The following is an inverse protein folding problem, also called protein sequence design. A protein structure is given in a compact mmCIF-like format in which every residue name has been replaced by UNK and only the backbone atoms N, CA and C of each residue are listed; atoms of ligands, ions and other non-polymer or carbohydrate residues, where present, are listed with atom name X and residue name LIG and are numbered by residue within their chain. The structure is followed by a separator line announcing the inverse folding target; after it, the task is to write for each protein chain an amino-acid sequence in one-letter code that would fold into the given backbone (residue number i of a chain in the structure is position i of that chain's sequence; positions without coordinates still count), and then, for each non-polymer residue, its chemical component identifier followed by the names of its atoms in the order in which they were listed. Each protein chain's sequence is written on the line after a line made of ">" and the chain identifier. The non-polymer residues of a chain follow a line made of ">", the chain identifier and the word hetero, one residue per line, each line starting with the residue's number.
data_IF_979073377028
#
_entry.id   IF_979073377028
#
_cell.length_a   1.000
_cell.length_b   1.000
_cell.length_c   1.000
_cell.angle_alpha   90.00
_cell.angle_beta   90.00
_cell.angle_gamma   90.00
#
_symmetry.space_group_name_H-M   'P 1'
#
loop_
_entity.id
_entity.type
_entity.pdbx_description
1 polymer ?
#
# COMPACT_ATOMS: atom_id res chain seq x y z
N UNK A 1 -18.51 -5.96 15.60
CA UNK A 1 -17.82 -6.64 14.93
C UNK A 1 -17.41 -6.37 13.44
N UNK A 2 -16.25 -5.60 12.78
CA UNK A 2 -16.56 -5.91 11.51
C UNK A 2 -16.79 -7.26 10.92
N UNK A 3 -16.96 -7.59 9.69
CA UNK A 3 -17.17 -8.86 8.69
C UNK A 3 -15.78 -9.07 8.03
N UNK A 4 -15.51 -7.69 7.40
CA UNK A 4 -14.18 -8.07 6.01
C UNK A 4 -12.93 -7.07 6.91
N UNK A 5 -12.05 -7.66 7.44
CA UNK A 5 -11.24 -6.74 7.33
C UNK A 5 -9.92 -7.00 6.19
N UNK A 6 -9.54 -6.25 5.26
CA UNK A 6 -7.91 -6.62 4.83
C UNK A 6 -6.72 -6.08 5.19
N UNK A 7 -5.49 -6.30 5.49
CA UNK A 7 -4.44 -5.97 5.88
C UNK A 7 -3.76 -5.69 4.70
N UNK A 8 -3.10 -4.84 3.54
CA UNK A 8 -2.27 -4.34 2.75
C UNK A 8 -1.05 -3.98 2.91
N UNK A 9 -0.36 -4.75 2.52
CA UNK A 9 1.30 -4.67 2.40
C UNK A 9 2.13 -4.42 1.09
N UNK A 10 3.32 -4.41 1.21
CA UNK A 10 4.04 -4.80 -0.07
C UNK A 10 5.68 -4.59 0.06
N UNK A 11 5.87 -6.31 -0.73
CA UNK A 11 7.26 -7.04 -0.43
C UNK A 11 8.35 -6.24 -0.98
N UNK A 12 8.34 -4.61 -0.63
CA UNK A 12 9.36 -3.46 -0.71
C UNK A 12 10.48 -3.28 0.63
N UNK A 13 9.89 -4.19 1.57
CA UNK A 13 11.20 -3.97 2.75
C UNK A 13 10.32 -4.89 3.78
N UNK A 14 11.40 -5.43 4.97
CA UNK A 14 10.39 -6.86 5.76
C UNK A 14 9.55 -5.78 6.49
N UNK A 15 9.64 -4.38 7.02
CA UNK A 15 8.98 -3.54 8.17
C UNK A 15 7.16 -3.63 7.61
N UNK A 16 6.62 -3.05 6.20
CA UNK A 16 5.76 -3.06 6.04
C UNK A 16 5.16 -4.54 6.15
N UNK A 17 5.87 -5.46 5.59
CA UNK A 17 4.71 -7.10 6.22
C UNK A 17 4.90 -7.33 7.34
N UNK A 18 6.06 -6.94 8.68
CA UNK A 18 6.04 -7.40 9.94
C UNK A 18 4.71 -6.54 10.34
N UNK A 19 4.78 -4.95 9.95
CA UNK A 19 3.78 -4.49 10.53
C UNK A 19 2.07 -4.88 10.12
N UNK A 20 2.06 -5.44 8.80
CA UNK A 20 1.00 -6.34 8.59
C UNK A 20 0.38 -7.61 9.16
N UNK A 21 1.28 -8.02 9.48
CA UNK A 21 0.94 -9.51 10.09
C UNK A 21 1.00 -9.16 11.71
N UNK A 22 1.50 -8.11 12.17
CA UNK A 22 0.93 -7.86 13.48
C UNK A 22 -0.07 -7.39 13.94
N UNK A 23 -0.52 -6.17 13.06
CA UNK A 23 -2.19 -6.15 12.86
C UNK A 23 -3.01 -6.91 12.77
N UNK A 24 -3.00 -8.01 11.86
CA UNK A 24 -3.64 -9.28 11.45
C UNK A 24 -3.61 -9.97 12.77
N UNK A 25 -2.30 -10.24 13.45
CA UNK A 25 -2.29 -10.95 14.53
C UNK A 25 -3.35 -10.51 15.55
N UNK A 26 -3.43 -9.21 16.37
CA UNK A 26 -4.62 -8.31 16.83
C UNK A 26 -5.51 -8.50 16.34
N UNK A 27 -5.96 -7.97 15.50
CA UNK A 27 -7.47 -8.26 15.13
C UNK A 27 -7.63 -10.14 15.05
N UNK A 28 -6.93 -10.86 15.32
CA UNK A 28 -7.30 -12.42 15.64
C UNK A 28 -7.95 -12.51 17.37
N UNK A 29 -6.58 -12.11 17.77
CA UNK A 29 -6.71 -11.90 19.16
C UNK A 29 -8.14 -11.50 19.70
N UNK A 30 -7.84 -10.49 19.32
CA UNK A 30 -9.03 -9.05 19.95
C UNK A 30 -10.99 -9.45 18.96
N UNK A 31 -10.56 -10.85 18.27
CA UNK A 31 -11.64 -11.18 17.67
C UNK A 31 -12.67 -9.76 17.12
N UNK A 32 -11.77 -9.03 16.47
CA UNK A 32 -12.01 -7.76 16.29
C UNK A 32 -13.23 -7.96 14.65
N UNK A 33 -12.96 -8.87 13.86
CA UNK A 33 -14.14 -9.18 12.79
C UNK A 33 -14.11 -10.42 12.78
N UNK A 34 -15.15 -10.85 11.72
CA UNK A 34 -15.30 -12.22 10.97
C UNK A 34 -14.06 -12.77 10.21
N UNK A 35 -13.91 -12.00 9.12
CA UNK A 35 -12.97 -12.15 8.30
C UNK A 35 -11.30 -11.39 8.31
N UNK A 36 -10.38 -11.89 8.77
CA UNK A 36 -9.19 -10.86 8.16
C UNK A 36 -8.19 -11.55 7.58
N UNK A 37 -7.88 -10.71 6.69
CA UNK A 37 -6.79 -11.18 5.46
C UNK A 37 -5.82 -10.68 5.46
N UNK A 38 -4.60 -10.62 5.55
CA UNK A 38 -3.42 -10.11 4.95
C UNK A 38 -3.05 -10.62 3.66
N UNK A 39 -2.94 -9.39 2.46
CA UNK A 39 -2.16 -9.65 1.27
C UNK A 39 -0.73 -8.78 0.90
N UNK A 40 -0.54 -9.68 0.47
CA UNK A 40 0.85 -8.41 -0.56
C UNK A 40 0.55 -8.06 -1.83
N UNK A 41 0.60 -6.73 -1.86
CA UNK A 41 0.14 -6.15 -2.73
C UNK A 41 0.66 -6.30 -3.95
N UNK A 42 2.02 -6.81 -4.20
CA UNK A 42 3.14 -7.16 -5.42
C UNK A 42 2.97 -8.52 -5.49
N UNK A 43 1.94 -9.58 -5.02
CA UNK A 43 1.76 -10.71 -5.17
C UNK A 43 0.63 -10.48 -6.65
N UNK A 44 -0.17 -9.87 -6.74
CA UNK A 44 -1.14 -9.08 -7.72
C UNK A 44 -0.05 -8.55 -9.03
N UNK A 45 0.98 -8.37 -9.24
CA UNK A 45 1.27 -7.56 -9.86
C UNK A 45 2.47 -8.85 -10.94
N UNK A 46 2.74 -8.69 -12.35
CA UNK A 46 3.69 -9.41 -13.10
C UNK A 46 4.74 -9.35 -12.41
N UNK A 47 5.79 -10.59 -12.93
CA UNK A 47 6.84 -11.02 -11.81
C UNK A 47 7.90 -10.31 -11.72
N UNK A 48 7.65 -9.52 -13.41
CA UNK A 48 9.39 -8.36 -13.84
C UNK A 48 8.87 -7.20 -13.47
N UNK A 49 7.42 -6.42 -12.92
CA UNK A 49 7.52 -5.29 -11.95
C UNK A 49 7.51 -5.34 -10.70
N UNK A 50 7.19 -6.81 -10.18
CA UNK A 50 7.61 -7.09 -8.71
C UNK A 50 9.06 -7.01 -8.66
N UNK A 51 9.47 -8.17 -9.66
CA UNK A 51 11.16 -8.41 -9.70
C UNK A 51 12.37 -6.90 -9.41
N UNK A 52 11.99 -5.83 -10.12
CA UNK A 52 12.11 -4.78 -10.51
C UNK A 52 11.95 -3.48 -9.23
N UNK A 53 10.61 -4.04 -8.47
CA UNK A 53 10.23 -3.10 -7.13
C UNK A 53 11.16 -3.04 -6.73
N UNK A 54 10.67 -4.82 -5.94
CA UNK A 54 12.14 -4.97 -4.90
C UNK A 54 13.35 -5.04 -5.05
N UNK A 55 13.59 -5.24 -6.01
CA UNK A 55 15.62 -5.50 -6.40
C UNK A 55 16.14 -4.02 -6.40
N UNK A 56 14.96 -3.09 -7.54
CA UNK A 56 16.05 -1.80 -7.74
C UNK A 56 15.81 -1.04 -6.17
N UNK A 57 14.48 -1.17 -5.72
CA UNK A 57 14.60 -0.76 -4.31
C UNK A 57 15.63 -0.97 -3.26
N UNK A 58 16.28 -2.13 -3.10
CA UNK A 58 16.99 -2.90 -2.34
C UNK A 58 18.91 -2.33 -2.58
N UNK A 59 18.76 -2.60 -4.32
CA UNK A 59 20.24 -2.26 -4.81
C UNK A 59 20.14 -0.88 -4.63
N UNK A 60 19.11 -0.09 -4.92
CA UNK A 60 19.15 1.86 -4.59
C UNK A 60 20.05 1.72 -3.44
N UNK A 61 18.95 1.12 -2.33
CA UNK A 61 19.49 1.76 -0.54
C UNK A 61 21.12 1.54 -0.42
N UNK A 62 21.54 -0.05 -1.16
CA UNK A 62 22.50 -0.52 -0.60
C UNK A 62 23.50 0.24 -1.76
N UNK A 63 23.55 0.27 -3.17
CA UNK A 63 24.48 0.59 -3.79
C UNK A 63 24.63 2.14 -4.40
N UNK A 64 23.62 2.83 -3.82
CA UNK A 64 23.67 4.42 -4.59
C UNK A 64 22.18 4.72 -3.51
N UNK A 65 22.84 4.99 -2.04
CA UNK A 65 21.53 6.18 -1.30
C UNK A 65 21.71 7.32 -1.77
N UNK A 66 22.49 8.11 -1.82
CA UNK A 66 22.55 9.18 -2.72
C UNK A 66 21.60 9.36 -3.58
N UNK A 67 21.48 8.64 -5.25
CA UNK A 67 20.66 8.78 -6.17
C UNK A 67 19.34 7.93 -5.09
N UNK A 68 19.15 7.30 -4.42
CA UNK A 68 17.96 7.25 -4.17
C UNK A 68 17.66 8.40 -3.07
N UNK A 69 17.90 9.04 -2.23
CA UNK A 69 17.94 10.49 -1.69
C UNK A 69 17.33 11.31 -2.88
N UNK A 70 18.16 11.40 -3.59
CA UNK A 70 17.43 12.56 -5.27
C UNK A 70 16.00 12.03 -5.28
N UNK A 71 16.26 10.54 -6.00
CA UNK A 71 14.96 10.46 -6.24
C UNK A 71 13.48 10.05 -5.00
N UNK A 72 13.96 10.65 -4.03
CA UNK A 72 12.98 10.40 -2.87
C UNK A 72 12.80 12.07 -2.94
N UNK A 73 13.72 13.02 -3.13
CA UNK A 73 13.53 14.78 -3.44
C UNK A 73 12.58 15.13 -4.28
N UNK A 74 12.81 14.30 -5.55
CA UNK A 74 12.06 14.43 -6.62
C UNK A 74 10.69 13.92 -6.78
N UNK A 75 10.84 12.90 -6.39
CA UNK A 75 9.41 12.08 -5.84
C UNK A 75 8.49 13.07 -4.56
N UNK A 76 9.09 13.86 -3.74
CA UNK A 76 8.48 14.31 -2.51
C UNK A 76 7.79 15.53 -3.00
N UNK A 77 7.61 15.85 -4.19
CA UNK A 77 6.96 17.11 -4.80
C UNK A 77 5.49 16.71 -4.55
N UNK A 78 4.81 17.02 -3.61
CA UNK A 78 3.15 16.89 -3.46
C UNK A 78 2.66 16.83 -4.87
N UNK A 79 1.34 16.42 -5.09
CA UNK A 79 0.63 16.63 -6.42
C UNK A 79 1.22 16.85 -7.72
N UNK A 80 2.49 17.00 -7.99
CA UNK A 80 3.24 17.51 -9.14
C UNK A 80 2.92 16.03 -9.98
N UNK A 81 3.15 14.69 -9.68
CA UNK A 81 3.75 13.61 -10.53
C UNK A 81 2.73 12.35 -10.19
N UNK A 82 1.12 12.88 -9.48
CA UNK A 82 0.11 12.13 -8.92
C UNK A 82 -0.40 11.42 -10.23
N UNK A 83 -0.45 11.88 -11.54
CA UNK A 83 -1.44 11.25 -13.15
C UNK A 83 -0.61 10.51 -13.21
N UNK A 84 0.44 10.50 -13.46
CA UNK A 84 2.19 9.69 -14.24
C UNK A 84 2.27 8.84 -13.17
N UNK A 85 2.62 8.73 -11.62
CA UNK A 85 2.27 7.38 -11.12
C UNK A 85 1.21 6.73 -10.83
N UNK A 86 0.22 7.03 -10.46
CA UNK A 86 -1.03 6.38 -10.77
C UNK A 86 -1.03 5.71 -12.01
N UNK A 87 -0.83 6.49 -13.17
CA UNK A 87 -0.84 5.44 -14.60
C UNK A 87 -0.25 4.14 -14.83
N UNK A 88 1.50 4.08 -14.22
CA UNK A 88 2.26 3.28 -14.37
C UNK A 88 1.73 2.44 -13.01
N UNK A 89 1.22 2.75 -12.24
CA UNK A 89 0.80 1.60 -10.94
C UNK A 89 -0.17 0.90 -11.31
N UNK A 90 -1.57 1.58 -12.49
CA UNK A 90 -3.09 0.64 -12.78
C UNK A 90 -2.46 0.05 -14.10
N UNK A 91 -1.25 0.08 -14.73
CA UNK A 91 -1.12 -1.05 -15.61
C UNK A 91 -0.48 -2.26 -15.00
N UNK A 92 0.03 -1.91 -13.98
CA UNK A 92 0.38 -3.39 -13.46
C UNK A 92 -0.24 -4.02 -12.28
N UNK A 93 -1.42 -3.10 -11.83
CA UNK A 93 -1.91 -3.50 -10.87
C UNK A 93 -3.18 -3.89 -11.39
N UNK A 94 -4.10 -4.36 -12.34
CA UNK A 94 -5.11 -4.41 -13.02
C UNK A 94 -5.75 -5.79 -11.75
N UNK A 95 -5.42 -7.10 -11.56
CA UNK A 95 -5.52 -8.31 -10.87
C UNK A 95 -5.65 -7.59 -9.31
N UNK A 96 -4.76 -6.40 -8.80
CA UNK A 96 -5.32 -6.29 -7.43
C UNK A 96 -6.28 -5.57 -7.16
N UNK A 97 -6.48 -4.57 -8.47
CA UNK A 97 -7.51 -3.63 -8.58
C UNK A 97 -9.33 -4.72 -8.36
N UNK A 98 -8.59 -5.43 -9.35
CA UNK A 98 -10.25 -6.97 -9.53
C UNK A 98 -10.08 -7.28 -7.93
N UNK A 99 -9.49 -8.11 -7.37
CA UNK A 99 -9.71 -8.69 -6.11
C UNK A 99 -10.06 -7.88 -5.48
N UNK A 100 -9.67 -6.51 -5.17
CA UNK A 100 -10.34 -5.69 -3.77
C UNK A 100 -11.69 -4.98 -4.19
N UNK A 101 -12.06 -5.21 -5.98
CA UNK A 101 -13.77 -4.64 -5.87
C UNK A 101 -14.51 -6.40 -5.77
N UNK A 102 -13.91 -7.47 -5.91
CA UNK A 102 -14.78 -8.84 -5.76
C UNK A 102 -15.18 -8.78 -4.21
N UNK A 103 -13.63 -8.32 -3.63
CA UNK A 103 -13.63 -9.09 -1.98
C UNK A 103 -14.55 -7.75 -1.23
N UNK A 104 -14.20 -6.67 -1.53
CA UNK A 104 -15.26 -5.51 -1.11
C UNK A 104 -14.99 -5.62 0.73
N UNK A 105 -13.94 -5.41 1.02
CA UNK A 105 -13.40 -5.12 2.71
C UNK A 105 -14.62 -4.18 3.53
N UNK A 106 -14.95 -4.34 4.66
CA UNK A 106 -15.58 -3.44 5.53
C UNK A 106 -14.63 -1.94 5.85
N UNK A 107 -13.26 -2.76 6.05
CA UNK A 107 -11.84 -1.94 6.06
C UNK A 107 -10.59 -2.49 5.64
N UNK A 108 -9.93 -1.25 5.16
CA UNK A 108 -8.42 -1.95 4.31
C UNK A 108 -7.43 -1.26 5.19
N UNK A 109 -6.85 -2.28 5.99
CA UNK A 109 -5.55 -1.17 6.68
C UNK A 109 -4.44 -1.26 5.62
N UNK A 110 -3.51 -0.12 5.13
CA UNK A 110 -2.09 -0.40 4.52
C UNK A 110 -1.26 0.11 5.37
N UNK A 111 -0.23 -0.92 5.52
CA UNK A 111 0.76 -0.52 5.89
C UNK A 111 2.00 -0.25 5.03
N UNK A 112 1.56 -0.02 3.54
CA UNK A 112 2.46 0.46 2.59
C UNK A 112 1.73 1.59 1.26
N UNK A 113 2.44 2.46 1.02
CA UNK A 113 2.19 3.39 0.34
C UNK A 113 1.03 3.15 -1.01
N UNK A 114 1.82 1.65 -1.86
CA UNK A 114 1.21 1.43 -2.92
C UNK A 114 -0.12 1.07 -3.01
N UNK A 115 -0.29 -0.16 -2.24
CA UNK A 115 -1.70 -0.28 -1.81
C UNK A 115 -2.70 0.84 -1.18
N UNK A 116 -1.99 2.10 -0.31
CA UNK A 116 -2.63 2.75 0.34
C UNK A 116 -3.48 3.43 -1.28
N UNK A 117 -2.72 4.42 -1.83
CA UNK A 117 -2.74 4.92 -3.03
C UNK A 117 -3.90 4.44 -4.40
N UNK A 118 -3.81 3.07 -4.05
CA UNK A 118 -4.61 2.22 -5.25
C UNK A 118 -5.88 2.66 -4.57
N UNK A 119 -6.48 2.44 -3.39
CA UNK A 119 -7.14 2.17 -2.75
C UNK A 119 -8.11 3.56 -2.00
N UNK A 120 -7.25 4.93 -2.07
CA UNK A 120 -7.48 6.14 -2.44
C UNK A 120 -8.12 6.54 -3.80
N UNK A 121 -7.31 6.12 -4.84
CA UNK A 121 -7.81 6.12 -6.15
C UNK A 121 -9.45 5.08 -6.39
N UNK A 122 -9.66 4.29 -6.16
CA UNK A 122 -10.99 3.69 -5.92
C UNK A 122 -12.15 3.96 -5.67
N UNK A 123 -11.17 4.68 -4.36
CA UNK A 123 -12.75 5.41 -3.56
C UNK A 123 -13.31 6.77 -4.30
N UNK A 124 -12.14 7.47 -4.71
CA UNK A 124 -12.32 8.68 -5.55
C UNK A 124 -13.55 8.34 -6.57
N UNK A 125 -13.21 6.99 -6.99
CA UNK A 125 -13.90 6.71 -8.55
C UNK A 125 -15.10 6.03 -7.76
N UNK A 126 -15.27 6.12 -6.70
CA UNK A 126 -16.56 5.08 -6.36
C UNK A 126 -16.57 3.44 -6.68
N UNK A 127 -15.24 3.32 -7.08
CA UNK A 127 -15.58 1.69 -7.28
C UNK A 127 -15.17 0.99 -5.76
N UNK A 128 -14.93 1.43 -4.84
CA UNK A 128 -14.42 0.53 -3.42
C UNK A 128 -15.44 1.67 -2.21
N UNK A 129 -16.27 0.61 -1.46
CA UNK A 129 -16.90 1.74 -0.85
C UNK A 129 -16.59 0.86 1.10
N UNK A 130 -15.30 0.74 1.12
CA UNK A 130 -14.49 0.28 2.12
C UNK A 130 -13.84 1.92 3.30
N UNK A 131 -13.65 1.29 4.55
CA UNK A 131 -13.36 2.53 5.58
C UNK A 131 -11.75 2.21 5.10
N UNK A 132 -10.82 3.48 4.98
CA UNK A 132 -9.32 3.35 4.93
C UNK A 132 -8.82 3.70 5.79
N UNK A 133 -7.56 2.98 6.26
CA UNK A 133 -6.60 3.03 7.66
C UNK A 133 -5.12 3.01 6.79
N UNK A 134 -4.31 3.92 7.07
CA UNK A 134 -2.80 3.71 6.78
C UNK A 134 -2.24 4.09 7.84
N UNK A 135 -1.44 3.05 7.78
CA UNK A 135 -0.22 2.35 9.03
C UNK A 135 1.25 3.42 8.40
N UNK A 136 1.91 4.09 8.54
CA UNK A 136 2.99 4.34 7.98
C UNK A 136 4.05 3.58 9.38
N UNK A 137 4.77 3.51 8.65
CA UNK A 137 6.14 2.40 8.25
C UNK A 137 7.12 2.67 8.36
N UNK A 138 7.72 3.67 6.97
CA UNK A 138 8.68 4.51 7.56
C UNK A 138 9.11 5.60 8.13
N UNK A 139 10.37 5.35 8.61
CA UNK A 139 11.29 6.37 9.42
C UNK A 139 10.85 7.72 9.50
N UNK A 140 10.76 8.29 7.93
CA UNK A 140 10.55 9.42 6.97
C UNK A 140 9.24 9.15 6.23
N UNK A 141 8.22 9.81 6.62
CA UNK A 141 6.84 10.28 5.94
C UNK A 141 6.90 11.45 4.53
N UNK A 142 7.35 10.62 3.49
CA UNK A 142 7.56 11.27 2.15
C UNK A 142 6.21 11.49 1.75
N UNK A 143 6.32 11.97 0.63
CA UNK A 143 4.80 12.47 -0.19
C UNK A 143 4.11 11.60 -0.64
N UNK A 144 4.57 9.71 -1.01
CA UNK A 144 4.08 9.09 -2.02
C UNK A 144 3.01 8.52 -0.63
N UNK A 145 3.24 8.98 1.23
CA UNK A 145 1.58 8.39 1.68
C UNK A 145 0.61 9.44 1.59
N UNK A 146 1.17 10.84 0.71
CA UNK A 146 -0.44 11.34 0.87
C UNK A 146 -1.28 10.84 0.12
N UNK A 147 -2.68 10.83 0.71
CA UNK A 147 -3.71 10.03 0.06
C UNK A 147 -4.50 11.04 0.51
N UNK A 148 -6.02 10.74 -0.76
CA UNK A 148 -6.72 11.91 -0.40
C UNK A 148 -8.43 11.32 0.20
N UNK A 149 -8.61 9.97 -0.06
CA UNK A 149 -9.46 9.47 0.42
C UNK A 149 -9.46 8.43 1.62
N UNK A 150 -9.03 8.71 2.91
CA UNK A 150 -8.77 8.02 4.07
C UNK A 150 -9.56 8.37 5.12
N UNK A 151 -9.68 7.85 6.33
CA UNK A 151 -10.35 7.95 7.29
C UNK A 151 -9.50 7.65 8.43
N UNK A 152 -8.39 6.99 8.58
CA UNK A 152 -7.07 7.15 9.40
C UNK A 152 -6.05 7.52 9.12
N UNK A 153 -4.65 7.60 10.21
CA UNK A 153 -3.71 7.83 9.74
C UNK A 153 -3.10 7.36 11.04
N UNK A 154 -2.25 6.45 11.03
CA UNK A 154 -1.01 6.40 12.40
C UNK A 154 -0.01 6.45 11.96
N UNK A 155 1.08 7.23 12.49
CA UNK A 155 1.94 7.73 12.41
C UNK A 155 3.22 7.52 13.78
#
# INVERSE_FOLDING_TARGET
>A
MLNKVLVLSASAGAGHLRAADAILKAIHELRAAKEARHIDSLDYTNKAFRSLYSKAYIELVNAAPDVLGWLYDALDKPWKNERRRLALDKLDTRPFVKMLEEYQPDIAVCTHFLPAEIISWLKAKKRLRCRHAIVVTDLDVHAMWLCHHYEHYFV
#
